data_IF_659180881566
#
_entry.id   IF_659180881566
#
_cell.length_a   1.000
_cell.length_b   1.000
_cell.length_c   1.000
_cell.angle_alpha   90.00
_cell.angle_beta   90.00
_cell.angle_gamma   90.00
#
_symmetry.space_group_name_H-M   'P 1'
#
loop_
_entity.id
_entity.type
_entity.pdbx_description
1 polymer ?
#
# COMPACT_ATOMS: atom_id res chain seq x y z
N UNK A 1 -9.24 -3.73 13.94
CA UNK A 1 -8.07 -3.47 14.57
C UNK A 1 -7.67 -2.90 15.10
N UNK A 2 -6.39 -2.65 16.05
CA UNK A 2 -5.86 -1.68 17.03
C UNK A 2 -4.47 -0.66 16.44
N UNK A 3 -4.98 0.28 16.97
CA UNK A 3 -3.57 0.71 16.16
C UNK A 3 -2.91 1.44 17.69
N UNK A 4 -1.34 1.75 17.72
CA UNK A 4 -0.80 2.50 18.83
C UNK A 4 -0.20 3.21 18.13
N UNK A 5 -0.85 4.84 17.79
CA UNK A 5 0.23 5.53 17.57
C UNK A 5 1.69 5.29 18.51
N UNK A 6 2.81 6.02 18.48
CA UNK A 6 4.16 6.14 18.56
C UNK A 6 4.60 4.98 19.48
N UNK A 7 4.11 3.88 19.13
CA UNK A 7 4.64 2.46 20.32
C UNK A 7 5.51 1.42 19.23
N UNK A 8 6.36 1.49 19.26
CA UNK A 8 6.96 0.47 18.76
C UNK A 8 6.34 -1.39 18.98
N UNK A 9 5.29 -1.58 17.77
CA UNK A 9 5.55 -2.85 18.05
C UNK A 9 5.98 -4.27 18.09
N UNK A 10 5.99 -4.72 18.63
CA UNK A 10 7.05 -6.42 19.18
C UNK A 10 6.66 -7.65 18.54
N UNK A 11 5.88 -7.36 17.90
CA UNK A 11 5.16 -8.16 17.11
C UNK A 11 6.10 -9.01 15.83
N UNK A 12 6.12 -10.08 15.62
CA UNK A 12 7.12 -10.26 14.23
C UNK A 12 6.45 -10.09 12.72
N UNK A 13 7.44 -9.49 12.22
CA UNK A 13 6.62 -8.99 10.72
C UNK A 13 6.28 -10.09 9.69
N UNK A 14 6.57 -11.26 9.84
CA UNK A 14 5.30 -12.11 9.11
C UNK A 14 5.10 -13.51 10.25
N UNK A 15 3.93 -13.40 9.99
CA UNK A 15 3.43 -14.24 10.82
C UNK A 15 3.00 -15.73 10.16
N UNK A 16 2.85 -16.98 10.91
CA UNK A 16 2.91 -18.37 10.52
C UNK A 16 1.57 -17.93 9.12
N UNK A 17 0.24 -17.27 9.91
CA UNK A 17 -0.84 -17.04 8.52
C UNK A 17 -0.13 -16.15 7.26
N UNK A 18 0.78 -15.13 7.23
CA UNK A 18 1.66 -15.20 6.12
C UNK A 18 2.55 -15.60 5.32
N UNK A 19 3.00 -16.46 6.09
CA UNK A 19 4.14 -17.87 5.02
C UNK A 19 3.21 -18.23 4.45
N UNK A 20 1.75 -19.00 5.49
CA UNK A 20 1.11 -20.01 4.18
C UNK A 20 0.01 -19.02 2.67
N UNK A 21 -0.18 -17.77 3.15
CA UNK A 21 -0.62 -17.35 2.26
C UNK A 21 0.17 -16.98 1.45
N UNK A 22 1.56 -17.06 1.43
CA UNK A 22 2.89 -16.82 0.66
C UNK A 22 3.30 -17.98 -0.54
N UNK A 23 3.08 -19.03 0.70
CA UNK A 23 2.88 -20.51 -0.54
C UNK A 23 1.95 -20.50 -1.27
N UNK A 24 0.56 -20.17 -0.34
CA UNK A 24 -0.27 -20.33 -1.20
C UNK A 24 -0.27 -19.33 -2.79
N UNK A 25 0.25 -18.25 -2.80
CA UNK A 25 0.11 -17.27 -3.20
C UNK A 25 1.59 -17.55 -4.84
N UNK A 26 2.36 -18.31 -4.17
CA UNK A 26 3.29 -19.17 -5.13
C UNK A 26 2.39 -20.69 -5.88
N UNK A 27 1.97 -20.99 -5.59
CA UNK A 27 1.22 -22.31 -5.67
C UNK A 27 -0.11 -22.13 -6.69
N UNK A 28 -0.22 -20.25 -6.96
CA UNK A 28 -1.32 -19.74 -7.50
C UNK A 28 -0.88 -19.27 -8.76
N UNK A 29 0.94 -19.15 -8.76
CA UNK A 29 1.79 -18.42 -9.99
C UNK A 29 0.75 -16.62 -9.98
N UNK A 30 0.77 -16.67 -8.50
CA UNK A 30 0.32 -14.51 -8.61
C UNK A 30 1.75 -13.85 -8.74
N UNK A 31 1.53 -12.97 -9.85
CA UNK A 31 2.75 -11.94 -9.90
C UNK A 31 2.96 -10.98 -9.09
N UNK A 32 2.11 -10.73 -7.81
CA UNK A 32 2.54 -9.75 -6.78
C UNK A 32 1.48 -10.54 -5.52
N UNK A 33 3.15 -9.95 -3.91
CA UNK A 33 2.82 -10.30 -3.18
C UNK A 33 2.64 -8.61 -2.23
N UNK A 34 1.56 -8.11 -1.61
CA UNK A 34 1.55 -6.90 -1.19
C UNK A 34 2.03 -6.87 0.21
N UNK A 35 3.11 -6.55 1.26
CA UNK A 35 3.34 -7.15 2.43
C UNK A 35 2.90 -5.94 3.46
N UNK A 36 2.08 -6.05 4.50
CA UNK A 36 1.39 -5.23 5.00
C UNK A 36 2.37 -4.92 6.21
N UNK A 37 2.19 -3.71 6.65
CA UNK A 37 2.89 -3.50 7.87
C UNK A 37 4.28 -3.67 7.82
N UNK A 38 4.77 -3.12 6.56
CA UNK A 38 6.43 -3.15 6.27
C UNK A 38 7.37 -2.15 7.16
N UNK A 39 8.16 -2.77 8.15
CA UNK A 39 8.65 -1.59 8.99
C UNK A 39 9.97 -1.05 8.74
N UNK A 40 11.05 -2.44 7.82
CA UNK A 40 12.24 -2.47 7.29
C UNK A 40 12.45 -3.20 6.64
N UNK A 41 13.87 -3.13 5.67
CA UNK A 41 14.09 -3.47 4.57
C UNK A 41 14.40 -4.72 4.90
N UNK A 42 14.77 -5.29 6.15
CA UNK A 42 14.88 -7.21 6.46
C UNK A 42 13.04 -7.87 6.35
N UNK A 43 12.10 -7.03 6.30
CA UNK A 43 10.89 -7.20 6.06
C UNK A 43 10.73 -8.46 5.14
N UNK A 44 10.84 -7.29 4.11
CA UNK A 44 11.48 -7.63 2.09
C UNK A 44 11.84 -8.39 1.80
N UNK A 45 13.42 -8.57 2.86
CA UNK A 45 14.00 -9.60 2.02
C UNK A 45 13.63 -10.61 2.64
N UNK A 46 13.28 -11.23 3.87
CA UNK A 46 12.76 -12.27 4.71
C UNK A 46 11.33 -12.71 3.57
N UNK A 47 10.40 -11.53 3.15
CA UNK A 47 9.32 -11.69 2.42
C UNK A 47 9.90 -12.51 1.24
N UNK A 48 10.80 -12.04 0.74
CA UNK A 48 11.05 -11.94 -0.59
C UNK A 48 12.08 -13.35 -0.57
N UNK A 49 12.72 -14.22 0.35
CA UNK A 49 13.10 -15.34 0.78
C UNK A 49 11.98 -16.20 0.69
N UNK A 50 11.28 -16.46 1.20
CA UNK A 50 9.41 -17.21 1.28
C UNK A 50 9.64 -17.60 0.39
N UNK A 51 9.29 -16.64 -0.65
CA UNK A 51 8.70 -16.91 -2.21
C UNK A 51 9.56 -17.33 -2.95
N UNK A 52 10.97 -17.08 -2.45
CA UNK A 52 11.69 -17.72 -3.68
C UNK A 52 12.35 -19.24 -3.23
N UNK A 53 12.16 -19.61 -1.76
CA UNK A 53 12.42 -21.02 -1.25
C UNK A 53 10.98 -21.80 -1.84
N UNK A 54 10.29 -21.41 -1.98
CA UNK A 54 8.49 -21.65 -2.25
C UNK A 54 8.94 -22.10 -3.95
N UNK A 55 9.51 -21.75 -4.61
CA UNK A 55 9.86 -21.81 -6.08
C UNK A 55 9.06 -20.91 -6.58
N UNK A 56 8.80 -20.06 -6.03
CA UNK A 56 7.93 -18.56 -6.83
C UNK A 56 8.77 -17.36 -6.81
N UNK A 57 8.15 -16.31 -8.15
CA UNK A 57 8.82 -15.47 -8.69
C UNK A 57 7.88 -13.98 -8.39
N UNK A 58 6.85 -14.22 -7.50
CA UNK A 58 5.73 -13.15 -6.86
C UNK A 58 6.72 -11.85 -6.43
N UNK A 59 6.81 -10.73 -7.29
CA UNK A 59 6.90 -9.33 -6.72
C UNK A 59 6.48 -8.51 -5.82
N UNK A 60 7.56 -7.65 -4.80
CA UNK A 60 6.76 -7.91 -3.89
C UNK A 60 6.45 -6.16 -3.50
N UNK A 61 4.90 -5.94 -3.31
CA UNK A 61 4.92 -4.08 -2.79
C UNK A 61 4.72 -4.09 -1.11
N UNK A 62 5.74 -3.10 -0.85
CA UNK A 62 5.88 -3.23 0.31
C UNK A 62 4.50 -1.54 1.04
N UNK A 63 3.19 -2.51 1.70
CA UNK A 63 2.80 -1.22 2.35
C UNK A 63 3.00 -0.10 3.19
N UNK A 64 3.77 0.86 3.01
CA UNK A 64 3.70 1.84 3.86
C UNK A 64 2.67 2.36 4.57
N UNK A 65 2.14 1.86 6.14
CA UNK A 65 1.19 1.87 7.01
C UNK A 65 1.14 2.45 7.95
N UNK A 66 2.36 2.70 8.90
CA UNK A 66 2.92 2.93 10.22
C UNK A 66 4.07 4.25 10.22
N UNK A 67 4.42 4.49 11.47
CA UNK A 67 5.55 5.79 11.58
C UNK A 67 6.78 5.07 11.18
N UNK A 68 7.04 3.62 11.82
CA UNK A 68 8.16 2.69 11.68
C UNK A 68 8.63 2.99 10.21
N UNK A 69 7.50 2.39 9.42
CA UNK A 69 7.75 2.13 8.19
C UNK A 69 8.36 3.54 7.57
N UNK A 70 7.45 4.51 7.93
CA UNK A 70 7.88 6.14 7.06
C UNK A 70 9.11 6.45 7.58
N UNK A 71 9.76 6.10 8.59
CA UNK A 71 10.96 6.12 9.16
C UNK A 71 12.15 5.43 8.49
N UNK A 72 12.02 3.98 8.50
CA UNK A 72 12.80 3.52 7.45
C UNK A 72 12.39 2.98 5.59
N UNK A 73 11.70 4.47 5.39
CA UNK A 73 11.03 4.44 4.03
C UNK A 73 12.42 3.81 2.83
N UNK A 74 13.09 4.92 3.12
CA UNK A 74 14.54 4.85 2.44
C UNK A 74 15.11 3.51 2.06
N UNK A 75 15.32 2.64 3.11
CA UNK A 75 15.85 1.28 2.69
C UNK A 75 14.89 0.20 2.49
N UNK A 76 13.62 0.21 2.66
CA UNK A 76 12.43 -0.52 2.63
C UNK A 76 12.11 0.11 0.83
N UNK A 77 12.59 1.47 0.20
CA UNK A 77 12.06 1.56 -0.99
C UNK A 77 13.39 1.06 -1.95
N UNK A 78 14.75 1.06 -1.18
CA UNK A 78 15.54 0.16 -1.90
C UNK A 78 15.17 -0.98 -2.26
N UNK A 79 14.82 -2.46 -1.71
CA UNK A 79 14.69 -3.46 -1.98
C UNK A 79 13.57 -3.99 -2.07
N UNK A 80 12.19 -3.47 -2.04
CA UNK A 80 10.68 -3.80 -2.58
C UNK A 80 10.80 -3.87 -4.11
N UNK A 81 9.69 -4.47 -4.62
CA UNK A 81 9.65 -4.43 -6.23
C UNK A 81 8.78 -3.36 -6.34
N UNK A 82 7.82 -2.86 -5.70
CA UNK A 82 6.42 -1.38 -5.74
C UNK A 82 6.61 -1.10 -4.05
N UNK A 83 6.51 0.19 -4.29
CA UNK A 83 5.30 0.46 -2.53
C UNK A 83 3.75 1.23 -2.95
N UNK A 84 3.55 0.77 -2.08
CA UNK A 84 1.88 1.04 -2.01
C UNK A 84 2.05 1.94 -0.31
N UNK A 85 1.38 3.33 -0.50
CA UNK A 85 0.88 4.35 0.04
C UNK A 85 -0.36 3.81 0.62
N UNK A 86 -0.55 3.35 1.94
CA UNK A 86 -1.96 2.78 2.33
C UNK A 86 -2.39 3.94 3.53
N UNK A 87 -2.96 5.02 2.72
CA UNK A 87 -3.66 6.07 3.25
C UNK A 87 -4.32 5.68 4.56
N UNK A 88 -5.30 4.51 4.32
CA UNK A 88 -6.23 4.26 5.15
C UNK A 88 -5.39 4.09 6.61
N UNK A 89 -4.66 3.29 7.06
CA UNK A 89 -4.06 2.63 8.12
C UNK A 89 -2.87 3.66 8.88
N UNK A 90 -2.21 4.45 7.63
CA UNK A 90 -1.60 5.70 7.60
C UNK A 90 -2.00 6.74 8.52
N UNK A 91 -3.03 7.16 7.60
CA UNK A 91 -3.91 8.09 8.48
C UNK A 91 -4.44 7.67 10.08
N UNK A 92 -4.14 7.09 10.20
CA UNK A 92 -4.62 6.45 11.78
C UNK A 92 -3.29 6.86 12.76
N UNK A 93 -1.99 6.64 12.16
CA UNK A 93 -0.51 6.40 12.72
C UNK A 93 0.19 7.48 12.91
N UNK A 94 -0.13 8.63 11.98
CA UNK A 94 0.47 9.82 11.63
C UNK A 94 -0.73 11.07 11.89
N UNK A 95 -0.41 12.46 12.05
CA UNK A 95 -1.07 13.39 12.03
C UNK A 95 -2.07 13.57 10.49
N UNK A 96 -3.41 13.65 10.33
CA UNK A 96 -3.66 13.13 9.10
C UNK A 96 -3.65 14.69 8.16
N UNK A 97 -3.40 16.21 9.02
CA UNK A 97 -3.21 17.14 8.14
C UNK A 97 -1.77 16.76 7.40
N UNK A 98 -0.60 16.24 8.16
CA UNK A 98 0.45 15.90 7.14
C UNK A 98 0.42 14.58 6.43
N UNK A 99 -0.41 13.79 6.51
CA UNK A 99 -0.74 13.07 5.24
C UNK A 99 -0.74 13.01 3.81
N UNK A 100 -0.72 14.44 3.34
CA UNK A 100 -0.93 14.47 1.91
C UNK A 100 0.52 15.45 1.65
N UNK A 101 1.51 15.62 2.63
CA UNK A 101 2.83 15.79 2.24
C UNK A 101 3.51 14.71 2.80
N UNK A 102 3.18 13.75 3.58
CA UNK A 102 4.31 12.41 3.63
C UNK A 102 3.99 12.00 2.08
N UNK A 103 2.49 11.30 1.78
CA UNK A 103 2.48 10.88 0.68
C UNK A 103 3.50 11.72 -0.42
N UNK A 104 3.07 12.70 -0.86
CA UNK A 104 4.06 13.40 -2.12
C UNK A 104 5.31 13.57 -1.64
N UNK A 105 5.95 13.25 -0.62
CA UNK A 105 7.27 12.88 -0.07
C UNK A 105 8.16 11.20 -0.60
N UNK A 106 6.88 10.59 -0.27
CA UNK A 106 7.13 9.11 -0.66
C UNK A 106 7.34 8.94 -2.12
N UNK A 107 6.38 9.29 -3.03
CA UNK A 107 5.89 9.16 -4.08
C UNK A 107 7.45 9.98 -4.72
N UNK A 108 7.52 10.94 -4.84
CA UNK A 108 9.17 11.81 -5.13
C UNK A 108 10.25 11.01 -4.96
N UNK A 109 10.27 10.00 -3.53
CA UNK A 109 11.40 9.83 -3.18
C UNK A 109 11.37 8.05 -3.93
N UNK A 110 10.47 7.24 -4.51
CA UNK A 110 10.21 6.35 -5.34
C UNK A 110 10.50 6.61 -6.66
N UNK A 111 9.93 8.08 -7.18
CA UNK A 111 10.56 8.30 -8.53
C UNK A 111 11.85 8.50 -8.47
N UNK A 112 12.53 9.15 -7.55
CA UNK A 112 14.23 8.96 -8.19
C UNK A 112 14.87 7.71 -8.12
N UNK A 113 14.57 7.15 -7.64
CA UNK A 113 14.96 5.79 -7.97
C UNK A 113 14.20 4.75 -8.80
N UNK A 114 13.33 5.34 -9.61
CA UNK A 114 12.88 4.57 -10.75
C UNK A 114 11.61 3.40 -9.86
N UNK A 115 11.19 3.51 -8.98
CA UNK A 115 10.41 2.31 -7.88
C UNK A 115 9.15 2.77 -8.17
N UNK A 116 8.09 1.53 -9.07
CA UNK A 116 7.04 2.17 -8.80
C UNK A 116 5.93 2.35 -7.71
N UNK A 117 5.10 3.12 -7.55
CA UNK A 117 4.54 3.28 -6.38
C UNK A 117 3.00 3.70 -6.62
N UNK A 118 1.96 3.02 -5.79
CA UNK A 118 1.03 2.91 -5.84
C UNK A 118 -0.04 3.77 -4.68
N UNK A 119 -0.81 5.04 -4.76
CA UNK A 119 -1.60 5.34 -4.04
C UNK A 119 -3.11 4.48 -3.87
N UNK A 120 -3.39 4.17 -2.46
CA UNK A 120 -4.06 3.29 -2.17
C UNK A 120 -5.58 3.85 -1.17
N UNK A 121 -6.57 3.19 -0.84
CA UNK A 121 -7.59 3.63 0.21
C UNK A 121 -7.96 5.12 -0.19
N UNK A 122 -9.37 5.03 0.12
CA UNK A 122 -9.98 6.28 0.35
C UNK A 122 -10.23 7.31 -0.89
N UNK A 123 -9.97 6.52 -2.26
CA UNK A 123 -9.73 7.66 -3.46
C UNK A 123 -11.08 8.09 -3.79
N UNK A 124 -12.39 6.93 -3.73
CA UNK A 124 -13.78 7.29 -4.16
C UNK A 124 -14.07 6.50 -2.78
N UNK A 125 -14.33 6.57 -1.79
CA UNK A 125 -14.69 5.95 -0.62
C UNK A 125 -16.34 6.11 -0.28
N UNK A 126 -16.65 7.32 -1.00
CA UNK A 126 -18.74 8.08 -1.05
C UNK A 126 -18.93 6.90 -2.48
N UNK A 127 -18.50 6.65 -3.01
CA UNK A 127 -18.75 5.75 -4.08
C UNK A 127 -19.12 4.03 -3.58
N UNK A 128 -18.88 3.93 -2.41
CA UNK A 128 -19.13 2.87 -1.95
C UNK A 128 -20.78 2.40 -2.17
N UNK A 129 -21.05 4.04 -1.64
CA UNK A 129 -22.82 4.09 -1.21
C UNK A 129 -23.33 5.12 -2.18
N UNK A 130 -22.94 5.98 -3.45
CA UNK A 130 -23.28 6.70 -4.08
C UNK A 130 -22.71 6.61 -5.59
N UNK A 131 -23.29 6.90 -6.68
CA UNK A 131 -23.17 6.58 -8.06
C UNK A 131 -22.09 7.33 -8.61
N UNK A 132 -21.72 8.77 -8.11
CA UNK A 132 -20.86 9.35 -8.30
C UNK A 132 -19.80 10.50 -7.05
N UNK A 133 -18.35 10.03 -7.66
CA UNK A 133 -17.88 10.62 -6.23
C UNK A 133 -18.06 12.43 -6.09
N UNK A 134 -17.41 12.49 -4.99
CA UNK A 134 -17.21 13.79 -4.24
C UNK A 134 -16.77 14.86 -5.65
N UNK A 135 -16.44 16.12 -4.87
CA UNK A 135 -15.45 16.61 -5.84
C UNK A 135 -13.87 17.02 -4.82
N UNK A 136 -14.09 16.81 -3.84
CA UNK A 136 -12.90 16.43 -3.04
C UNK A 136 -11.96 15.03 -3.46
N UNK A 137 -12.80 13.89 -3.59
CA UNK A 137 -12.35 12.71 -3.83
C UNK A 137 -11.70 12.86 -5.44
N UNK A 138 -12.43 13.53 -6.44
CA UNK A 138 -11.79 14.12 -7.81
C UNK A 138 -10.60 14.34 -7.57
N UNK A 139 -10.71 15.83 -6.98
CA UNK A 139 -9.05 16.23 -6.51
C UNK A 139 -8.35 15.49 -6.00
N UNK A 140 -8.98 14.70 -4.88
CA UNK A 140 -7.52 13.68 -4.37
C UNK A 140 -7.01 12.59 -5.31
N UNK A 141 -7.56 12.14 -6.19
CA UNK A 141 -7.13 11.15 -7.55
C UNK A 141 -6.37 12.05 -8.49
N UNK A 142 -7.20 12.81 -8.96
CA UNK A 142 -6.24 14.39 -9.59
C UNK A 142 -4.69 14.78 -8.82
N UNK A 143 -4.67 14.54 -7.71
CA UNK A 143 -3.67 15.22 -7.31
C UNK A 143 -2.52 13.82 -6.94
N UNK A 144 -3.11 12.56 -7.03
CA UNK A 144 -2.11 11.82 -6.60
C UNK A 144 -1.80 11.43 -8.18
N UNK A 145 -2.35 11.78 -9.34
CA UNK A 145 -1.51 11.64 -10.82
C UNK A 145 -0.63 12.83 -10.94
N UNK A 146 -0.91 14.15 -10.59
CA UNK A 146 -0.07 14.89 -10.53
C UNK A 146 1.54 14.75 -9.99
N UNK A 147 0.93 14.34 -8.61
CA UNK A 147 2.43 13.63 -7.81
C UNK A 147 2.94 12.44 -8.71
N UNK A 148 2.79 12.39 -9.43
CA UNK A 148 2.97 11.03 -10.73
C UNK A 148 3.49 9.51 -9.81
N UNK A 149 2.02 9.34 -9.49
CA UNK A 149 1.80 8.03 -8.97
C UNK A 149 1.74 6.88 -10.13
N UNK A 150 2.71 5.90 -9.93
CA UNK A 150 2.51 4.90 -11.06
C UNK A 150 1.04 4.26 -11.04
N UNK A 151 0.75 4.21 -10.23
CA UNK A 151 -0.95 3.42 -10.00
C UNK A 151 -1.61 4.03 -8.81
N UNK A 152 -3.23 3.82 -9.30
CA UNK A 152 -3.97 4.05 -7.76
C UNK A 152 -4.79 3.23 -7.46
N UNK A 153 -5.73 2.92 -6.35
CA UNK A 153 -5.88 1.57 -6.43
C UNK A 153 -7.51 1.49 -5.31
N UNK A 154 -8.54 1.26 -5.86
CA UNK A 154 -9.92 1.11 -5.11
C UNK A 154 -10.16 0.30 -3.96
N UNK A 155 -10.46 -0.13 -3.17
CA UNK A 155 -10.45 -0.62 -2.36
C UNK A 155 -11.99 -1.15 -1.88
N UNK A 156 -12.54 -0.58 -0.97
CA UNK A 156 -14.01 -1.36 -0.70
C UNK A 156 -14.96 -0.87 -2.02
N UNK A 157 -14.53 0.42 -2.66
CA UNK A 157 -15.37 0.68 -4.05
C UNK A 157 -15.99 -0.04 -4.97
N UNK A 158 -14.84 -0.95 -4.94
CA UNK A 158 -15.01 -2.42 -6.09
C UNK A 158 -15.32 -3.37 -5.53
N UNK A 159 -14.48 -3.85 -4.00
CA UNK A 159 -14.67 -5.30 -3.40
C UNK A 159 -16.22 -5.32 -2.75
N UNK A 160 -16.61 -4.44 -2.18
CA UNK A 160 -18.01 -4.13 -1.49
C UNK A 160 -18.93 -3.05 -1.99
N UNK A 161 -18.80 -2.25 -2.85
CA UNK A 161 -19.64 -1.25 -2.78
C UNK A 161 -20.71 -1.52 -3.84
N UNK A 162 -21.89 -0.43 -3.93
CA UNK A 162 -23.02 -0.50 -4.82
C UNK A 162 -22.52 -0.53 -6.65
N UNK A 163 -21.74 0.20 -7.03
CA UNK A 163 -21.28 0.88 -8.03
C UNK A 163 -19.86 0.37 -8.69
N UNK A 164 -19.56 -1.02 -8.45
CA UNK A 164 -18.06 -1.17 -8.90
C UNK A 164 -17.56 -0.93 -10.15
N UNK A 165 -18.02 -0.79 -11.08
CA UNK A 165 -18.22 -0.80 -12.71
C UNK A 165 -17.96 0.59 -12.67
N UNK A 166 -18.68 2.10 -12.20
CA UNK A 166 -18.76 2.73 -12.31
C UNK A 166 -17.30 3.61 -11.16
N UNK A 167 -16.97 2.72 -10.29
CA UNK A 167 -15.80 3.57 -9.73
C UNK A 167 -14.55 2.96 -11.00
N UNK A 168 -14.47 2.14 -11.17
CA UNK A 168 -13.54 2.04 -12.42
C UNK A 168 -13.57 2.89 -13.65
N UNK A 169 -14.90 2.91 -14.38
CA UNK A 169 -15.26 4.04 -15.15
C UNK A 169 -14.77 5.54 -15.01
N UNK A 170 -14.80 5.67 -13.83
CA UNK A 170 -14.77 7.66 -13.05
C UNK A 170 -13.44 7.59 -13.63
N UNK A 171 -12.33 6.61 -13.07
CA UNK A 171 -10.79 6.45 -12.72
C UNK A 171 -9.88 6.33 -14.21
#
# INVERSE_FOLDING_TARGET
>A
HINLPGVRVKLPSITDKDRRDIQFAVEQDLDFVALSFARSADDILTARKLIEDAGGHARIIAKIENQEGLDNFEGICEVADAIMIARGDLGVEIPLEDLPVIQRHLVQSCARIGRPVIVATHLLESMIQNPMPTRAEVTDVSNAIYEQADAIMLSGETAAGKYPEKCVQVL
#
